data_IF_878348245749
#
_entry.id   IF_878348245749
#
_cell.length_a   1.000
_cell.length_b   1.000
_cell.length_c   1.000
_cell.angle_alpha   90.00
_cell.angle_beta   90.00
_cell.angle_gamma   90.00
#
_symmetry.space_group_name_H-M   'P 1'
#
loop_
_entity.id
_entity.type
_entity.pdbx_description
1 polymer ?
#
# COMPACT_ATOMS: atom_id res chain seq x y z
N UNK A 1 -17.59 -11.60 2.31
CA UNK A 1 -16.91 -10.43 3.33
C UNK A 1 -15.99 -10.42 2.52
N UNK A 2 -15.46 -9.04 2.16
CA UNK A 2 -14.66 -8.11 1.74
C UNK A 2 -13.82 -8.47 2.15
N UNK A 3 -12.36 -8.49 1.17
CA UNK A 3 -10.88 -8.43 2.01
C UNK A 3 -10.48 -7.40 2.01
N UNK A 4 -10.15 -6.78 2.86
CA UNK A 4 -9.52 -5.94 3.11
C UNK A 4 -7.88 -5.83 3.77
N UNK A 5 -7.34 -5.16 2.51
CA UNK A 5 -5.71 -4.95 2.77
C UNK A 5 -5.14 -3.88 2.95
N UNK A 6 -4.49 -4.15 3.88
CA UNK A 6 -3.73 -3.18 4.75
C UNK A 6 -2.00 -2.84 4.16
N UNK A 7 -1.42 -1.45 3.65
CA UNK A 7 -0.29 -0.65 3.64
C UNK A 7 0.21 0.09 4.42
N UNK A 8 1.44 0.14 4.62
CA UNK A 8 2.41 0.74 5.06
C UNK A 8 3.30 1.19 4.65
N UNK A 9 4.52 2.54 4.67
CA UNK A 9 5.63 2.56 4.18
C UNK A 9 6.90 1.59 4.20
N UNK A 10 7.76 0.90 3.60
CA UNK A 10 8.72 0.39 4.21
C UNK A 10 9.70 1.02 5.32
N UNK A 11 9.53 1.82 5.27
CA UNK A 11 10.67 3.04 5.91
C UNK A 11 9.90 2.98 7.12
N UNK A 12 10.54 2.36 8.10
CA UNK A 12 9.99 2.58 9.97
C UNK A 12 10.24 3.80 10.08
N UNK A 13 11.18 4.66 9.54
CA UNK A 13 11.18 6.58 9.92
C UNK A 13 9.93 7.31 9.71
N UNK A 14 9.86 6.92 8.18
CA UNK A 14 8.56 8.08 6.98
C UNK A 14 7.07 7.47 7.87
N UNK A 15 7.52 6.51 8.13
CA UNK A 15 5.99 5.65 8.56
C UNK A 15 5.93 6.43 10.02
N UNK A 16 6.68 7.06 10.81
CA UNK A 16 6.45 7.58 11.96
C UNK A 16 5.49 9.31 11.50
N UNK A 17 6.56 9.67 10.74
CA UNK A 17 6.88 11.34 10.23
C UNK A 17 6.17 12.10 9.03
N UNK A 18 5.52 11.02 8.23
CA UNK A 18 5.03 11.13 7.00
C UNK A 18 3.59 11.14 7.34
N UNK A 19 2.79 11.96 7.00
CA UNK A 19 1.24 11.71 6.66
C UNK A 19 0.59 11.42 5.56
N UNK A 20 0.48 10.16 5.24
CA UNK A 20 -0.01 9.97 4.50
C UNK A 20 -1.59 10.18 3.32
N UNK A 21 -2.20 11.28 4.33
CA UNK A 21 -3.44 11.80 4.00
C UNK A 21 -3.05 13.06 3.06
N UNK A 22 -1.72 13.34 3.40
CA UNK A 22 -1.36 14.19 2.02
C UNK A 22 -1.15 13.48 0.70
N UNK A 23 -1.30 12.57 0.76
CA UNK A 23 -1.09 11.98 -0.79
C UNK A 23 -2.39 10.55 -0.88
N UNK A 24 -2.74 11.17 -0.25
CA UNK A 24 -4.58 10.81 -0.61
C UNK A 24 -5.11 10.81 -2.05
N UNK A 25 -5.32 11.72 -2.67
CA UNK A 25 -5.54 11.80 -3.78
C UNK A 25 -4.49 10.91 -5.00
N UNK A 26 -3.51 10.55 -4.59
CA UNK A 26 -2.73 9.67 -5.35
C UNK A 26 -2.73 8.38 -4.96
N UNK A 27 -2.90 7.55 -3.68
CA UNK A 27 -2.79 6.62 -3.38
C UNK A 27 -4.21 6.28 -3.89
N UNK A 28 -5.47 6.98 -3.54
CA UNK A 28 -6.42 6.46 -4.48
C UNK A 28 -6.36 6.33 -5.82
N UNK A 29 -6.45 7.30 -6.76
CA UNK A 29 -5.97 7.13 -8.08
C UNK A 29 -5.31 5.84 -8.26
N UNK A 30 -4.21 5.41 -7.89
CA UNK A 30 -3.05 4.70 -8.13
C UNK A 30 -4.12 3.37 -7.71
N UNK A 31 -4.39 3.33 -6.55
CA UNK A 31 -5.53 2.04 -6.14
C UNK A 31 -7.01 1.38 -7.02
N UNK A 32 -7.16 2.44 -7.84
CA UNK A 32 -8.57 2.51 -8.31
C UNK A 32 -7.75 1.90 -9.86
N UNK A 33 -6.75 2.55 -9.97
CA UNK A 33 -6.46 2.28 -11.36
C UNK A 33 -5.77 0.47 -11.13
N UNK A 34 -5.35 0.21 -10.08
CA UNK A 34 -4.94 -0.89 -10.01
C UNK A 34 -5.63 -2.31 -9.79
N UNK A 35 -6.86 -1.75 -9.11
CA UNK A 35 -8.27 -3.00 -8.67
C UNK A 35 -9.17 -1.81 -8.68
N UNK A 36 -9.87 -1.77 -10.15
CA UNK A 36 -10.89 -1.34 -10.62
C UNK A 36 -12.48 -1.40 -9.70
N UNK A 37 -12.16 -2.99 -9.51
CA UNK A 37 -13.38 -3.60 -8.46
C UNK A 37 -12.89 -3.38 -7.11
N UNK A 38 -12.25 -2.29 -6.43
CA UNK A 38 -12.48 -1.85 -5.29
C UNK A 38 -13.30 -1.01 -4.67
N UNK A 39 -13.83 -1.51 -3.51
CA UNK A 39 -14.90 -1.42 -3.22
C UNK A 39 -15.07 0.26 -2.61
N UNK A 40 -13.82 0.19 -2.03
CA UNK A 40 -13.33 1.50 -0.95
C UNK A 40 -11.91 1.30 -0.74
N UNK A 41 -11.14 2.65 -0.56
CA UNK A 41 -9.94 3.14 -0.54
C UNK A 41 -9.76 3.71 0.78
N UNK A 42 -9.00 3.92 1.64
CA UNK A 42 -9.28 4.51 2.89
C UNK A 42 -8.19 4.92 3.28
N UNK A 43 -7.23 6.14 3.58
CA UNK A 43 -5.87 6.83 3.72
C UNK A 43 -5.95 6.98 4.80
N UNK A 44 -5.38 6.70 5.85
CA UNK A 44 -4.93 7.05 6.82
C UNK A 44 -3.55 7.68 6.71
N UNK A 45 -3.32 8.46 8.12
CA UNK A 45 -2.01 9.54 8.37
C UNK A 45 -0.80 8.19 7.93
N UNK A 46 -0.86 6.78 8.50
CA UNK A 46 0.14 5.87 8.83
C UNK A 46 0.23 4.67 7.76
N UNK A 47 -0.92 4.54 6.93
CA UNK A 47 -1.04 3.38 6.50
C UNK A 47 -2.60 3.73 5.29
N UNK A 48 -2.88 2.43 4.38
CA UNK A 48 -3.87 2.63 3.50
C UNK A 48 -5.02 1.97 3.30
N UNK A 49 -5.81 1.60 3.42
CA UNK A 49 -6.71 0.19 3.52
C UNK A 49 -7.14 0.08 1.51
N UNK A 50 -6.90 -0.95 1.05
CA UNK A 50 -7.82 -1.65 -0.13
C UNK A 50 -8.94 -2.15 0.19
N UNK A 51 -10.05 -2.27 -0.11
CA UNK A 51 -11.61 -2.96 0.42
C UNK A 51 -11.48 -3.73 -1.51
N UNK A 52 -11.35 -5.26 -1.10
CA UNK A 52 -11.29 -5.99 -2.29
C UNK A 52 -12.57 -6.90 -2.40
N UNK A 53 -13.20 -7.61 -3.50
CA UNK A 53 -14.14 -8.28 -3.31
C UNK A 53 -13.74 -9.46 -3.43
N UNK A 54 -14.27 -10.67 -2.34
CA UNK A 54 -13.56 -12.13 -1.92
C UNK A 54 -13.19 -12.98 -3.56
N UNK A 55 -13.96 -12.80 -4.48
CA UNK A 55 -13.12 -13.23 -5.28
C UNK A 55 -12.35 -12.29 -6.85
N UNK A 56 -11.28 -11.75 -6.01
CA UNK A 56 -10.51 -11.46 -6.69
C UNK A 56 -9.77 -11.95 -7.39
N UNK A 57 -9.58 -13.05 -8.18
CA UNK A 57 -9.28 -14.37 -8.34
C UNK A 57 -7.48 -13.40 -9.24
N UNK A 58 -7.21 -14.85 -9.70
CA UNK A 58 -5.60 -15.10 -10.15
C UNK A 58 -5.27 -13.53 -11.10
N UNK A 59 -3.98 -13.50 -10.95
CA UNK A 59 -3.26 -12.09 -11.08
C UNK A 59 -3.03 -10.89 -9.63
N UNK A 60 -4.05 -11.41 -8.62
CA UNK A 60 -3.64 -10.30 -7.74
C UNK A 60 -2.04 -9.75 -7.72
N UNK A 61 -0.87 -10.64 -7.66
CA UNK A 61 0.46 -10.54 -7.61
C UNK A 61 0.72 -9.27 -9.25
N UNK A 62 0.29 -9.38 -10.04
CA UNK A 62 1.05 -8.52 -10.97
C UNK A 62 0.06 -6.88 -11.28
N UNK A 63 -0.87 -7.30 -10.17
CA UNK A 63 -1.81 -6.13 -10.11
C UNK A 63 -1.07 -5.21 -8.91
N UNK A 64 -0.80 -6.01 -7.88
CA UNK A 64 0.43 -5.42 -6.67
C UNK A 64 1.52 -4.67 -7.25
N UNK A 65 2.34 -4.99 -8.07
CA UNK A 65 3.55 -4.73 -8.68
C UNK A 65 2.80 -3.43 -9.58
N UNK A 66 1.82 -3.36 -10.34
CA UNK A 66 1.05 -2.49 -10.86
C UNK A 66 0.85 -1.33 -10.05
N UNK A 67 0.27 -1.79 -9.07
CA UNK A 67 0.10 -0.68 -7.98
C UNK A 67 1.48 0.11 -7.25
N UNK A 68 2.47 -1.01 -7.30
CA UNK A 68 3.87 -0.37 -6.91
C UNK A 68 4.46 0.98 -7.27
N UNK A 69 4.17 0.15 -8.93
CA UNK A 69 5.23 1.57 -9.88
C UNK A 69 4.31 2.46 -10.00
N UNK A 70 2.58 2.56 -10.09
CA UNK A 70 2.06 3.93 -10.04
C UNK A 70 2.30 4.62 -8.96
N UNK A 71 2.12 4.63 -7.91
CA UNK A 71 2.98 4.90 -6.37
C UNK A 71 4.38 5.25 -6.85
N UNK A 72 5.23 4.46 -7.10
CA UNK A 72 5.81 5.08 -7.54
C UNK A 72 6.46 6.12 -8.13
N UNK A 73 5.96 6.00 -9.12
CA UNK A 73 5.82 7.35 -10.31
C UNK A 73 5.45 8.38 -10.17
N UNK A 74 4.37 7.97 -9.16
CA UNK A 74 3.22 9.48 -8.26
C UNK A 74 3.98 10.59 -7.52
N UNK A 75 4.99 9.61 -6.79
CA UNK A 75 5.55 10.50 -5.31
C UNK A 75 6.60 10.05 -5.68
N UNK A 76 7.19 10.62 -6.13
CA UNK A 76 8.96 10.67 -6.11
C UNK A 76 9.86 11.38 -4.92
N UNK A 77 9.08 12.33 -4.60
CA UNK A 77 9.90 12.75 -3.28
C UNK A 77 9.52 12.06 -2.63
N UNK A 78 8.47 10.98 -1.85
CA UNK A 78 8.16 9.75 -1.08
C UNK A 78 8.79 9.06 -1.60
N UNK A 79 8.98 8.54 -2.83
CA UNK A 79 10.22 7.44 -3.13
C UNK A 79 11.49 7.68 -2.77
N UNK A 80 12.41 8.37 -2.65
CA UNK A 80 13.84 9.12 -2.43
C UNK A 80 13.50 9.26 -0.88
N UNK A 81 12.62 9.74 0.02
CA UNK A 81 12.87 9.07 1.31
C UNK A 81 12.48 7.83 2.17
N UNK A 82 11.57 7.49 1.56
CA UNK A 82 10.85 5.86 2.55
C UNK A 82 10.82 4.41 1.32
N UNK A 83 10.97 4.50 0.30
CA UNK A 83 11.94 3.39 -0.62
C UNK A 83 12.84 2.76 -0.22
N UNK A 84 12.56 1.48 -0.01
CA UNK A 84 13.70 0.61 0.08
C UNK A 84 14.02 -0.33 -1.17
N UNK A 85 15.07 -0.35 -1.11
CA UNK A 85 15.99 -0.99 -2.22
C UNK A 85 16.23 -2.38 -1.53
N UNK A 86 15.96 -3.14 -2.78
CA UNK A 86 16.50 -4.85 -1.86
C UNK A 86 17.32 -5.10 -3.02
N UNK A 87 18.58 -5.42 -2.46
CA UNK A 87 19.37 -6.26 -3.52
C UNK A 87 18.88 -7.93 -3.68
N UNK A 88 19.52 -8.22 -5.21
CA UNK A 88 19.47 -9.91 -5.71
C UNK A 88 20.25 -10.10 -5.71
N UNK A 89 21.14 -11.17 -5.29
CA UNK A 89 22.42 -12.46 -5.60
C UNK A 89 22.19 -13.15 -6.82
N UNK A 90 20.68 -13.38 -7.02
CA UNK A 90 19.75 -14.36 -8.24
C UNK A 90 19.09 -13.72 -9.47
N UNK A 91 18.72 -12.60 -9.41
CA UNK A 91 17.64 -12.37 -10.31
C UNK A 91 17.88 -10.33 -9.88
N UNK A 92 16.70 -9.96 -10.61
CA UNK A 92 16.66 -8.30 -10.60
C UNK A 92 16.28 -7.72 -9.45
N UNK A 93 17.20 -6.78 -9.46
CA UNK A 93 17.04 -5.87 -7.61
C UNK A 93 15.46 -5.16 -7.67
N UNK A 94 14.83 -5.30 -6.58
CA UNK A 94 13.37 -5.14 -6.29
C UNK A 94 13.16 -3.80 -5.39
N UNK A 95 12.38 -2.56 -5.89
CA UNK A 95 12.64 -1.55 -5.18
C UNK A 95 10.74 -1.32 -4.47
N UNK A 96 10.39 -1.35 -3.31
CA UNK A 96 9.30 -1.23 -2.58
C UNK A 96 9.44 0.39 -1.77
N UNK A 97 8.14 0.88 -2.26
CA UNK A 97 7.63 2.12 -1.60
C UNK A 97 7.14 1.77 0.08
N UNK A 98 5.98 0.66 -0.12
CA UNK A 98 4.34 0.51 0.45
C UNK A 98 4.95 -1.40 0.73
N UNK A 99 4.78 -2.03 1.73
CA UNK A 99 4.20 -3.13 2.15
C UNK A 99 2.90 -3.70 2.88
N UNK A 100 2.30 -4.99 2.61
CA UNK A 100 1.52 -5.15 2.69
C UNK A 100 1.69 -5.82 4.49
N UNK A 101 0.61 -5.16 5.73
CA UNK A 101 0.62 -5.22 7.03
C UNK A 101 0.59 -6.43 7.32
N UNK A 102 1.26 -7.41 7.76
CA UNK A 102 0.96 -8.66 8.03
C UNK A 102 0.88 -9.57 9.69
N UNK A 103 2.19 -8.49 10.16
CA UNK A 103 2.22 -9.17 11.52
C UNK A 103 0.65 -8.67 12.55
N UNK A 104 0.04 -9.53 13.21
CA UNK A 104 -0.94 -9.69 14.03
C UNK A 104 -1.25 -8.75 15.00
N UNK A 105 -0.19 -8.10 15.98
CA UNK A 105 -0.38 -6.81 16.86
C UNK A 105 -0.89 -5.82 15.41
N UNK A 106 -0.10 -4.99 14.45
CA UNK A 106 0.05 -4.39 13.78
C UNK A 106 -1.31 -4.14 12.99
N UNK A 107 -1.62 -5.25 12.36
CA UNK A 107 -3.03 -5.59 11.49
C UNK A 107 -3.97 -5.19 12.65
N UNK A 108 -4.20 -5.61 13.65
CA UNK A 108 -5.12 -5.58 15.01
C UNK A 108 -5.00 -3.86 15.00
N UNK A 109 -4.52 -3.07 15.10
CA UNK A 109 -4.24 -2.13 15.01
C UNK A 109 -5.10 -0.98 14.01
N UNK A 110 -4.27 -1.48 12.61
CA UNK A 110 -5.07 -1.09 11.50
C UNK A 110 -6.50 -1.56 11.38
N UNK A 111 -6.67 -2.59 12.09
CA UNK A 111 -8.38 -2.92 11.61
C UNK A 111 -9.42 -1.66 12.54
N UNK A 112 -8.77 -2.16 14.19
CA UNK A 112 -9.45 -1.15 14.67
C UNK A 112 -9.81 0.76 14.13
N UNK A 113 -8.78 1.10 13.72
CA UNK A 113 -8.62 2.34 13.12
C UNK A 113 -9.36 2.38 11.54
N UNK A 114 -9.69 1.48 10.93
CA UNK A 114 -10.66 0.89 9.93
C UNK A 114 -12.04 1.22 10.25
N UNK A 115 -12.43 0.44 11.27
CA UNK A 115 -13.59 0.09 11.67
C UNK A 115 -14.42 0.96 12.05
N UNK A 116 -13.47 2.15 12.82
CA UNK A 116 -14.44 3.28 13.44
C UNK A 116 -14.56 4.45 12.39
N UNK A 117 -14.42 3.94 10.86
CA UNK A 117 -14.90 4.83 10.19
C UNK A 117 -15.84 4.59 9.21
#
# INVERSE_FOLDING_TARGET
MNCVLFYELVSTSARKEVDLRTQELNITQCAAYAFPESKEIVVFKRFYAISLPPDVGNDRSARLRRLGRALASKMPGLCQEAMKHYGSKEGAASSQLFRRVRGKKRLEVCKNYYDDV
#
